data_IF_336362095758
#
_entry.id   IF_336362095758
#
_cell.length_a   1.000
_cell.length_b   1.000
_cell.length_c   1.000
_cell.angle_alpha   90.00
_cell.angle_beta   90.00
_cell.angle_gamma   90.00
#
_symmetry.space_group_name_H-M   'P 1'
#
loop_
_entity.id
_entity.type
_entity.pdbx_description
1 polymer ?
#
# COMPACT_ATOMS: atom_id res chain seq x y z
N UNK A 1 -18.20 10.85 1.80
CA UNK A 1 -17.71 12.06 2.73
C UNK A 1 -16.65 11.07 3.76
N UNK A 2 -16.86 10.65 4.67
CA UNK A 2 -16.18 10.26 5.85
C UNK A 2 -14.32 9.45 5.32
N UNK A 3 -14.15 8.61 5.01
CA UNK A 3 -13.35 7.54 4.09
C UNK A 3 -12.44 8.71 3.34
N UNK A 4 -12.56 9.96 1.97
CA UNK A 4 -11.71 10.64 1.97
C UNK A 4 -11.11 11.83 3.12
N UNK A 5 -11.64 12.32 4.10
CA UNK A 5 -11.66 12.79 5.15
C UNK A 5 -10.27 12.46 6.12
N UNK A 6 -10.37 10.91 6.65
CA UNK A 6 -9.70 9.94 7.12
C UNK A 6 -7.99 9.99 6.25
N UNK A 7 -7.87 9.90 4.81
CA UNK A 7 -7.40 9.71 4.19
C UNK A 7 -6.52 11.31 4.09
N UNK A 8 -6.95 12.12 3.87
CA UNK A 8 -6.96 13.26 3.89
C UNK A 8 -5.81 13.60 5.27
N UNK A 9 -6.64 13.42 6.50
CA UNK A 9 -6.07 14.08 7.87
C UNK A 9 -4.43 13.31 7.90
N UNK A 10 -4.66 11.94 7.44
CA UNK A 10 -3.28 11.01 7.58
C UNK A 10 -2.39 11.80 7.22
N UNK A 11 -2.69 11.97 5.68
CA UNK A 11 -1.23 12.81 4.44
C UNK A 11 -1.20 14.36 5.10
N UNK A 12 -2.28 15.02 6.13
CA UNK A 12 -1.87 16.26 6.80
C UNK A 12 -1.18 15.78 7.52
N UNK A 13 -1.36 15.38 8.77
CA UNK A 13 -0.35 14.87 10.07
C UNK A 13 0.99 14.65 9.66
N UNK A 14 1.35 13.77 8.48
CA UNK A 14 2.75 13.03 8.22
C UNK A 14 3.15 14.56 7.12
N UNK A 15 2.50 15.28 6.78
CA UNK A 15 3.35 16.48 6.24
C UNK A 15 3.77 17.39 7.06
N UNK A 16 3.02 17.43 8.05
CA UNK A 16 3.20 18.85 9.44
C UNK A 16 4.45 18.21 10.32
N UNK A 17 4.48 16.73 9.82
CA UNK A 17 5.87 16.11 10.69
C UNK A 17 7.05 16.09 10.33
N UNK A 18 7.37 16.48 9.14
CA UNK A 18 9.14 16.12 8.07
C UNK A 18 9.13 17.68 7.73
N UNK A 19 8.50 18.72 8.01
CA UNK A 19 8.87 20.43 8.00
C UNK A 19 9.91 20.83 9.01
N UNK A 20 10.32 19.73 9.79
CA UNK A 20 11.93 20.03 10.71
C UNK A 20 12.75 19.46 10.34
N UNK A 21 12.79 18.60 9.24
CA UNK A 21 14.44 17.97 8.62
C UNK A 21 15.27 19.64 7.91
N UNK A 22 16.00 20.20 8.82
CA UNK A 22 16.65 20.97 8.59
C UNK A 22 17.47 20.26 8.30
N UNK A 23 18.12 20.08 6.62
CA UNK A 23 19.54 19.78 5.79
C UNK A 23 21.16 20.68 6.23
N UNK A 24 21.51 19.74 7.13
CA UNK A 24 22.89 20.02 7.42
C UNK A 24 23.86 19.40 6.39
N UNK A 25 24.03 20.14 5.13
CA UNK A 25 25.21 20.00 4.74
C UNK A 25 26.61 19.98 5.17
N UNK A 26 27.56 19.44 5.55
CA UNK A 26 28.78 19.03 5.58
C UNK A 26 29.28 19.43 4.78
N UNK A 27 30.40 20.70 5.01
CA UNK A 27 31.69 21.09 3.64
C UNK A 27 32.58 19.77 3.11
N UNK A 28 32.63 19.82 1.66
CA UNK A 28 33.43 18.38 1.04
C UNK A 28 34.80 19.59 1.66
N UNK A 29 35.83 18.55 2.08
CA UNK A 29 36.94 18.95 2.30
C UNK A 29 38.09 17.65 1.60
N UNK A 30 38.86 18.34 0.55
CA UNK A 30 39.59 17.32 -0.44
C UNK A 30 40.36 16.39 0.39
N UNK A 31 40.39 15.30 0.34
CA UNK A 31 41.18 13.96 0.85
C UNK A 31 42.45 13.62 -0.55
N UNK A 32 43.51 14.40 -0.52
CA UNK A 32 44.36 13.77 -1.15
C UNK A 32 45.03 12.20 -0.12
N UNK A 33 45.66 11.35 -0.62
CA UNK A 33 46.15 9.98 0.46
C UNK A 33 47.59 10.49 0.80
N UNK A 34 47.72 10.54 1.93
CA UNK A 34 49.33 9.98 2.36
C UNK A 34 48.84 8.76 4.13
N UNK A 35 49.54 7.68 4.01
CA UNK A 35 49.72 6.22 5.10
C UNK A 35 50.21 6.81 6.11
N UNK A 36 49.63 6.13 7.15
CA UNK A 36 49.98 5.83 8.73
C UNK A 36 50.27 6.84 10.02
N UNK A 37 49.12 6.34 10.77
CA UNK A 37 49.71 5.73 11.84
C UNK A 37 48.60 5.38 12.49
N UNK A 38 48.23 4.37 13.16
CA UNK A 38 47.42 3.89 14.43
C UNK A 38 47.61 4.02 15.47
N UNK A 39 46.65 5.03 16.31
CA UNK A 39 47.01 5.50 17.70
C UNK A 39 45.44 5.80 18.26
N UNK A 40 45.00 4.41 18.62
CA UNK A 40 44.10 3.99 19.33
C UNK A 40 42.83 5.45 19.68
N UNK A 41 42.03 5.35 19.70
CA UNK A 41 40.77 5.89 19.40
C UNK A 41 39.62 5.55 18.86
N UNK A 42 38.98 5.03 20.31
CA UNK A 42 37.88 4.54 20.94
C UNK A 42 36.77 5.53 20.93
N UNK A 43 36.79 6.31 19.68
CA UNK A 43 35.15 7.05 19.88
C UNK A 43 34.27 6.43 19.69
N UNK A 44 33.87 5.96 20.94
CA UNK A 44 32.50 5.23 21.38
C UNK A 44 31.68 6.70 20.53
N UNK A 45 30.87 6.16 19.23
CA UNK A 45 30.55 7.03 18.83
C UNK A 45 29.28 7.35 19.26
N UNK A 46 28.63 8.41 19.91
CA UNK A 46 27.30 9.05 20.42
C UNK A 46 26.01 8.20 20.14
N UNK A 47 25.58 7.77 20.76
CA UNK A 47 24.26 6.66 20.54
C UNK A 47 23.78 7.48 19.04
N UNK A 48 23.56 6.92 18.53
CA UNK A 48 22.85 7.26 16.97
C UNK A 48 21.24 7.92 17.70
N UNK A 49 20.61 8.68 17.86
CA UNK A 49 19.73 9.20 17.98
C UNK A 49 18.80 8.92 16.93
N UNK A 50 17.48 7.58 17.21
CA UNK A 50 17.02 7.28 16.68
C UNK A 50 16.25 7.71 15.50
N UNK A 51 17.06 8.27 14.44
CA UNK A 51 16.60 9.03 13.09
C UNK A 51 16.27 8.39 12.05
N UNK A 52 15.25 8.18 11.48
CA UNK A 52 14.95 7.30 10.59
C UNK A 52 15.90 7.66 9.27
N UNK A 53 16.06 6.62 8.63
CA UNK A 53 16.75 6.91 7.22
C UNK A 53 16.07 7.61 6.66
N UNK A 54 16.93 8.18 5.85
CA UNK A 54 15.75 9.11 4.54
C UNK A 54 14.93 7.95 3.32
N UNK A 55 15.50 6.82 3.40
CA UNK A 55 14.84 5.52 2.75
C UNK A 55 13.68 4.54 3.43
N UNK A 56 13.78 4.95 4.82
CA UNK A 56 12.95 4.30 5.51
C UNK A 56 11.43 5.06 5.39
N UNK A 57 11.83 6.57 5.36
CA UNK A 57 10.50 7.32 4.97
C UNK A 57 9.93 7.72 3.61
N UNK A 58 10.48 7.37 2.81
CA UNK A 58 10.63 7.33 1.64
C UNK A 58 9.55 5.80 1.40
N UNK A 59 9.67 4.40 1.76
CA UNK A 59 9.49 3.54 1.93
C UNK A 59 7.66 3.79 2.66
N UNK A 60 7.73 4.27 3.45
CA UNK A 60 6.84 4.48 4.50
C UNK A 60 5.65 5.54 3.35
N UNK A 61 6.04 6.65 2.72
CA UNK A 61 5.35 7.15 1.62
C UNK A 61 4.43 6.28 0.84
N UNK A 62 5.53 5.24 0.34
CA UNK A 62 5.12 4.57 -0.89
C UNK A 62 4.70 3.39 -0.40
N UNK A 63 4.45 2.87 0.87
CA UNK A 63 3.88 1.77 1.40
C UNK A 63 2.26 2.27 2.07
N UNK A 64 2.09 3.93 2.23
CA UNK A 64 0.76 4.78 2.48
C UNK A 64 -0.21 4.81 0.53
N UNK A 65 0.77 4.83 -0.18
CA UNK A 65 0.21 4.84 -1.45
C UNK A 65 -0.42 3.80 -2.02
N UNK A 66 0.54 3.05 -1.86
CA UNK A 66 0.57 1.45 -2.24
C UNK A 66 1.09 0.16 -1.24
N UNK A 67 -0.23 -0.48 -0.89
CA UNK A 67 0.14 -1.37 -0.03
C UNK A 67 1.40 -2.18 -0.51
N UNK A 68 2.58 -2.49 0.48
CA UNK A 68 3.51 -3.61 -0.02
C UNK A 68 4.69 -3.10 -0.96
N UNK A 69 4.77 -1.80 -1.30
CA UNK A 69 5.63 -1.07 -2.06
C UNK A 69 6.57 -0.84 -1.35
N UNK A 70 6.59 -0.44 -0.20
CA UNK A 70 7.55 0.10 0.79
C UNK A 70 8.66 -1.11 1.51
N UNK A 71 7.62 -2.06 2.03
CA UNK A 71 8.75 -3.60 2.04
C UNK A 71 9.51 -3.66 0.62
N UNK A 72 8.86 -3.84 -0.85
CA UNK A 72 9.63 -4.19 -1.59
C UNK A 72 10.95 -3.33 -1.99
N UNK A 73 10.36 -1.88 -1.49
CA UNK A 73 11.61 -1.29 -2.02
C UNK A 73 12.92 -1.32 -0.28
N UNK A 74 12.68 -1.50 0.60
CA UNK A 74 13.31 -2.12 1.71
C UNK A 74 13.99 -3.81 1.30
N UNK A 75 13.99 -4.18 -0.31
CA UNK A 75 14.59 -5.40 -0.33
C UNK A 75 13.94 -6.62 0.45
N UNK A 76 12.81 -6.45 0.46
CA UNK A 76 11.80 -7.83 1.40
C UNK A 76 10.37 -7.79 0.27
N UNK A 77 10.94 -8.39 -1.04
CA UNK A 77 10.13 -8.89 -2.08
C UNK A 77 8.41 -9.49 -1.86
N UNK A 78 9.27 -10.38 -0.89
CA UNK A 78 7.78 -11.74 -0.84
C UNK A 78 7.00 -10.76 0.05
N UNK A 79 7.09 -10.20 1.11
CA UNK A 79 6.59 -9.49 1.94
C UNK A 79 5.43 -8.88 1.25
N UNK A 80 6.35 -7.61 0.35
CA UNK A 80 5.79 -6.87 -0.36
C UNK A 80 4.97 -7.08 -1.28
N UNK A 81 5.00 -8.68 -2.29
CA UNK A 81 3.80 -8.78 -2.82
C UNK A 81 2.72 -9.21 -1.82
N UNK A 82 2.74 -9.92 -0.97
CA UNK A 82 2.31 -10.68 -0.21
C UNK A 82 1.24 -9.69 0.40
N UNK A 83 1.79 -8.12 0.94
CA UNK A 83 0.74 -7.18 1.10
C UNK A 83 -0.29 -6.39 0.14
N UNK A 84 0.75 -6.34 -1.16
CA UNK A 84 0.22 -5.74 -2.25
C UNK A 84 -1.36 -6.63 -3.13
N UNK A 85 -0.85 -7.80 -2.85
CA UNK A 85 -2.04 -9.05 -3.46
C UNK A 85 -3.40 -8.82 -2.30
N UNK A 86 -2.84 -9.41 -1.03
CA UNK A 86 -3.67 -9.37 -0.41
C UNK A 86 -4.92 -8.10 -0.56
N UNK A 87 -4.64 -7.17 0.24
CA UNK A 87 -5.21 -5.34 -0.38
C UNK A 87 -5.63 -4.84 -1.78
N UNK A 88 -5.25 -5.76 -3.08
CA UNK A 88 -5.63 -5.38 -4.35
C UNK A 88 -6.77 -6.73 -4.41
N UNK A 89 -6.71 -7.45 -4.03
CA UNK A 89 -7.62 -9.28 -3.82
C UNK A 89 -8.93 -8.07 -3.43
N UNK A 90 -8.69 -7.93 -1.77
CA UNK A 90 -9.57 -7.75 -1.21
C UNK A 90 -10.79 -6.15 -1.82
N UNK A 91 -9.61 -5.21 -2.17
CA UNK A 91 -10.11 -4.25 -2.62
C UNK A 91 -11.42 -4.52 -4.15
N UNK A 92 -10.58 -5.13 -5.07
CA UNK A 92 -11.37 -5.55 -5.84
C UNK A 92 -12.52 -6.08 -6.06
N UNK A 93 -12.58 -6.86 -4.93
CA UNK A 93 -13.95 -8.15 -4.22
C UNK A 93 -15.25 -6.92 -3.72
N UNK A 94 -14.26 -5.73 -2.78
CA UNK A 94 -14.87 -4.73 -2.47
C UNK A 94 -15.86 -3.85 -3.70
N UNK A 95 -14.89 -3.55 -4.75
CA UNK A 95 -15.83 -3.03 -5.87
C UNK A 95 -16.76 -3.54 -6.96
N UNK A 96 -16.49 -4.89 -7.14
CA UNK A 96 -17.20 -5.81 -7.52
C UNK A 96 -18.57 -5.78 -6.86
N UNK A 97 -18.36 -5.92 -5.73
CA UNK A 97 -19.43 -5.98 -4.89
C UNK A 97 -20.36 -5.04 -4.84
N UNK A 98 -20.06 -3.35 -5.12
CA UNK A 98 -20.23 -2.49 -5.20
C UNK A 98 -21.51 -2.42 -6.52
N UNK A 99 -20.70 -2.70 -7.32
CA UNK A 99 -22.05 -2.59 -8.96
C UNK A 99 -22.87 -4.12 -8.68
N UNK A 100 -22.82 -4.99 -7.85
CA UNK A 100 -23.58 -5.76 -7.44
C UNK A 100 -25.06 -5.28 -6.94
N UNK A 101 -24.22 -4.20 -5.67
CA UNK A 101 -25.66 -3.36 -4.96
C UNK A 101 -26.71 -2.78 -5.73
N UNK A 102 -25.41 -1.90 -6.63
CA UNK A 102 -26.40 -0.87 -7.21
C UNK A 102 -27.77 -1.25 -8.34
N UNK A 103 -27.64 -2.87 -9.24
CA UNK A 103 -27.89 -3.29 -10.05
C UNK A 103 -29.27 -4.26 -9.25
N UNK A 104 -28.94 -4.43 -7.82
CA UNK A 104 -29.86 -5.45 -6.93
C UNK A 104 -31.25 -3.80 -6.49
N UNK A 105 -30.69 -2.44 -5.96
CA UNK A 105 -31.56 -1.76 -5.38
C UNK A 105 -32.21 -1.24 -7.14
N UNK A 106 -31.41 -0.91 -8.31
CA UNK A 106 -32.76 -1.07 -9.19
C UNK A 106 -33.65 -1.39 -9.77
N UNK A 107 -33.33 -3.02 -9.71
CA UNK A 107 -34.36 -4.17 -9.85
C UNK A 107 -35.34 -3.95 -8.53
N UNK A 108 -35.28 -3.65 -7.38
CA UNK A 108 -35.86 -3.65 -6.50
C UNK A 108 -37.25 -2.38 -6.60
N UNK A 109 -36.38 -1.42 -6.98
CA UNK A 109 -37.09 -0.04 -7.25
C UNK A 109 -38.15 -0.63 -8.34
N UNK A 110 -37.55 -1.35 -9.45
CA UNK A 110 -38.53 -1.82 -10.41
C UNK A 110 -39.50 -2.84 -10.14
N UNK A 111 -39.60 -3.51 -9.45
CA UNK A 111 -40.29 -4.71 -8.55
C UNK A 111 -41.45 -4.05 -7.69
N UNK A 112 -40.79 -2.74 -7.00
CA UNK A 112 -41.61 -1.68 -6.59
C UNK A 112 -42.80 -0.91 -7.05
N UNK A 113 -42.33 -0.58 -7.93
CA UNK A 113 -43.33 0.04 -9.07
C UNK A 113 -44.09 -1.07 -9.94
N UNK A 114 -43.96 -2.23 -9.96
CA UNK A 114 -44.64 -3.48 -10.40
C UNK A 114 -45.57 -3.73 -9.31
N UNK A 115 -45.46 -3.19 -7.96
CA UNK A 115 -46.11 -4.06 -7.49
C UNK A 115 -47.43 -2.67 -7.11
N UNK A 116 -46.74 -1.61 -6.64
CA UNK A 116 -48.06 -0.27 -6.77
C UNK A 116 -48.93 -0.56 -7.55
N UNK A 117 -48.33 -0.57 -8.88
CA UNK A 117 -49.58 -0.81 -10.41
C UNK A 117 -50.44 -2.16 -10.56
N UNK A 118 -49.81 -3.10 -9.63
CA UNK A 118 -51.00 -4.56 -9.26
C UNK A 118 -52.59 -4.56 -9.15
N UNK A 119 -52.81 -4.73 -9.71
CA UNK A 119 -54.30 -4.85 -9.25
C UNK A 119 -54.87 -6.38 -8.90
N UNK A 120 -54.14 -7.27 -8.84
CA UNK A 120 -54.69 -8.74 -8.73
C UNK A 120 -53.57 -9.04 -7.19
N UNK A 121 -54.53 -9.46 -6.03
CA UNK A 121 -53.30 -9.95 -5.14
C UNK A 121 -52.52 -11.03 -5.18
N UNK A 122 -53.09 -12.37 -6.42
CA UNK A 122 -51.70 -13.42 -6.50
C UNK A 122 -50.72 -12.70 -7.35
N UNK A 123 -50.78 -11.80 -8.51
CA UNK A 123 -49.79 -10.93 -8.65
C UNK A 123 -48.74 -10.22 -8.01
N UNK A 124 -49.90 -9.15 -7.25
CA UNK A 124 -48.91 -8.62 -6.04
C UNK A 124 -48.29 -9.41 -4.66
N UNK A 125 -48.72 -10.77 -4.47
CA UNK A 125 -47.86 -11.91 -4.03
C UNK A 125 -46.82 -12.62 -4.57
N UNK A 126 -46.86 -12.40 -5.58
CA UNK A 126 -45.72 -13.25 -6.05
C UNK A 126 -44.74 -11.60 -6.46
N UNK A 127 -44.77 -11.24 -6.78
CA UNK A 127 -44.22 -9.70 -7.02
C UNK A 127 -43.77 -9.73 -5.19
N UNK A 128 -44.20 -9.55 -4.22
CA UNK A 128 -43.74 -9.00 -2.33
C UNK A 128 -42.82 -10.65 -2.74
N UNK A 129 -42.66 -11.82 -2.98
CA UNK A 129 -42.08 -12.55 -2.71
C UNK A 129 -40.66 -12.26 -3.69
N UNK A 130 -40.31 -12.19 -4.91
CA UNK A 130 -39.44 -11.45 -5.70
C UNK A 130 -38.47 -10.50 -4.83
N UNK A 131 -39.59 -9.41 -4.33
CA UNK A 131 -38.91 -8.50 -3.33
C UNK A 131 -37.90 -8.83 -2.50
N UNK A 132 -38.40 -9.37 -1.28
CA UNK A 132 -38.49 -10.32 -0.56
C UNK A 132 -36.78 -10.91 -0.66
N UNK A 133 -36.94 -12.16 -1.48
CA UNK A 133 -35.78 -12.93 -1.70
C UNK A 133 -34.72 -11.67 -2.56
N UNK A 134 -34.97 -10.70 -3.44
CA UNK A 134 -33.75 -9.59 -3.46
C UNK A 134 -33.63 -9.31 -2.71
N UNK A 135 -34.11 -8.23 -1.86
CA UNK A 135 -33.77 -7.77 -0.46
C UNK A 135 -32.98 -8.61 0.19
N UNK A 136 -32.94 -9.76 0.41
CA UNK A 136 -32.37 -10.56 1.24
C UNK A 136 -30.49 -11.26 0.12
N UNK A 137 -30.85 -10.98 -0.68
CA UNK A 137 -29.65 -11.26 -1.66
C UNK A 137 -28.53 -10.45 -1.58
N UNK A 138 -29.57 -8.54 -1.53
CA UNK A 138 -28.60 -7.36 -1.51
C UNK A 138 -28.36 -7.30 -0.33
N UNK A 139 -28.58 -7.79 0.95
CA UNK A 139 -28.46 -7.68 2.39
C UNK A 139 -27.69 -8.43 2.43
N UNK A 140 -26.60 -9.63 1.92
CA UNK A 140 -25.93 -10.47 2.18
C UNK A 140 -24.86 -9.88 1.10
N UNK A 141 -24.85 -9.22 0.05
CA UNK A 141 -24.09 -8.53 -0.66
C UNK A 141 -23.53 -7.17 -0.16
N UNK A 142 -24.13 -6.57 0.88
CA UNK A 142 -23.95 -5.51 1.16
C UNK A 142 -23.05 -5.76 2.91
N UNK A 143 -23.24 -6.86 3.45
CA UNK A 143 -22.54 -7.61 4.07
C UNK A 143 -21.10 -8.18 3.90
N UNK A 144 -21.59 -8.70 2.71
CA UNK A 144 -19.96 -9.00 1.75
C UNK A 144 -19.15 -7.98 1.86
N UNK A 145 -19.37 -6.76 1.30
CA UNK A 145 -18.69 -5.38 0.45
C UNK A 145 -17.98 -4.94 1.97
N UNK A 146 -18.77 -4.79 2.88
CA UNK A 146 -18.52 -4.23 4.09
C UNK A 146 -17.00 -4.90 5.30
N UNK A 147 -17.48 -6.82 4.70
CA UNK A 147 -16.20 -7.31 5.38
C UNK A 147 -15.40 -7.13 4.66
N UNK A 148 -15.01 -7.32 3.12
CA UNK A 148 -14.13 -6.89 2.09
C UNK A 148 -13.48 -5.11 2.33
N UNK A 149 -14.36 -4.35 2.61
CA UNK A 149 -13.35 -3.38 3.18
C UNK A 149 -13.06 -3.30 4.21
N UNK A 150 -13.35 -3.96 5.25
CA UNK A 150 -12.90 -3.92 6.63
C UNK A 150 -11.28 -4.77 6.42
N UNK A 151 -10.83 -6.08 6.02
CA UNK A 151 -9.94 -6.72 5.51
C UNK A 151 -9.13 -5.72 4.83
N UNK A 152 -9.66 -5.13 3.97
CA UNK A 152 -8.78 -4.05 2.95
C UNK A 152 -8.16 -2.98 3.89
N UNK A 153 -9.15 -2.47 4.42
CA UNK A 153 -8.23 -1.20 5.50
C UNK A 153 -7.40 -2.08 6.83
N UNK A 154 -7.56 -3.38 6.95
CA UNK A 154 -6.93 -3.92 8.27
C UNK A 154 -5.63 -4.50 7.60
N UNK A 155 -5.69 -5.19 6.26
CA UNK A 155 -4.40 -5.51 5.55
C UNK A 155 -3.59 -3.66 5.56
N UNK A 156 -4.11 -2.76 4.96
CA UNK A 156 -2.93 -1.59 4.59
C UNK A 156 -2.54 -1.07 6.17
N UNK A 157 -3.72 -1.03 7.35
CA UNK A 157 -2.45 -0.68 8.75
C UNK A 157 -1.90 -1.81 8.73
N UNK A 158 -2.17 -2.95 8.57
CA UNK A 158 -0.69 -3.94 9.15
C UNK A 158 0.40 -3.89 8.45
N UNK A 159 0.14 -3.27 6.84
CA UNK A 159 1.01 -2.96 5.51
C UNK A 159 2.10 -1.74 6.59
N UNK A 160 1.49 -0.71 6.92
CA UNK A 160 2.28 0.67 7.67
C UNK A 160 2.84 0.12 8.75
N UNK A 161 1.83 -0.79 9.80
CA UNK A 161 3.11 -1.19 11.06
C UNK A 161 3.75 -2.26 10.74
N UNK A 162 4.01 -3.31 9.69
CA UNK A 162 4.75 -3.83 9.33
C UNK A 162 6.03 -3.23 8.86
N UNK A 163 6.20 -2.31 8.31
CA UNK A 163 7.55 -1.36 7.18
C UNK A 163 7.89 -0.24 8.71
N UNK A 164 6.77 0.26 9.37
CA UNK A 164 7.75 0.80 10.29
C UNK A 164 8.37 0.64 11.72
N UNK A 165 7.87 -1.29 11.98
CA UNK A 165 8.19 -1.61 13.11
C UNK A 165 9.23 -2.72 13.06
N UNK A 166 8.78 -3.60 12.08
CA UNK A 166 8.98 -5.07 11.52
C UNK A 166 9.89 -5.76 10.19
N UNK A 167 10.03 -4.76 9.44
CA UNK A 167 10.87 -4.22 8.24
C UNK A 167 12.22 -3.74 8.38
N UNK A 168 12.94 -4.62 8.79
CA UNK A 168 14.82 -3.97 8.61
C UNK A 168 14.90 -3.61 6.94
N UNK A 169 16.05 -2.64 6.97
CA UNK A 169 16.58 -1.72 5.74
C UNK A 169 17.44 -3.16 5.05
N UNK A 170 17.23 -3.84 4.28
CA UNK A 170 18.24 -4.69 3.71
C UNK A 170 19.29 -4.66 2.70
N UNK A 171 18.91 -2.49 2.55
CA UNK A 171 20.16 -2.06 1.74
C UNK A 171 19.72 -2.31 0.36
N UNK A 172 20.31 -1.26 -0.30
CA UNK A 172 20.17 -1.37 -2.10
C UNK A 172 20.11 -2.61 -2.28
N UNK A 173 19.44 -3.94 -2.61
CA UNK A 173 18.87 -4.61 -3.55
C UNK A 173 18.32 -3.85 -4.67
N UNK A 174 18.62 -4.11 -5.34
CA UNK A 174 18.36 -3.38 -7.00
C UNK A 174 17.25 -3.89 -7.43
N UNK A 175 16.36 -2.94 -7.61
CA UNK A 175 14.82 -3.57 -8.33
C UNK A 175 14.98 -4.38 -8.99
N UNK A 176 14.72 -5.51 -9.20
CA UNK A 176 14.82 -6.36 -10.78
C UNK A 176 15.34 -7.35 -10.74
N UNK A 177 16.40 -7.94 -9.55
CA UNK A 177 17.83 -8.57 -9.97
C UNK A 177 17.02 -10.25 -9.63
N UNK A 178 16.38 -10.63 -10.55
CA UNK A 178 15.98 -12.45 -11.08
C UNK A 178 17.45 -12.21 -11.13
N UNK A 179 18.04 -13.45 -9.92
CA UNK A 179 19.10 -13.57 -10.21
C UNK A 179 18.86 -15.41 -11.27
N UNK A 180 18.14 -15.11 -12.14
CA UNK A 180 18.54 -16.85 -13.31
C UNK A 180 20.09 -16.43 -13.75
N UNK A 181 20.72 -17.37 -12.98
CA UNK A 181 22.10 -17.55 -13.20
C UNK A 181 22.82 -17.42 -14.42
N UNK A 182 22.53 -16.69 -15.11
CA UNK A 182 22.92 -16.43 -16.59
C UNK A 182 23.36 -14.92 -17.03
N UNK A 183 22.07 -14.19 -16.42
CA UNK A 183 22.00 -12.55 -16.81
C UNK A 183 21.11 -11.76 -15.72
N UNK A 184 21.67 -10.50 -15.21
CA UNK A 184 21.45 -10.24 -14.25
C UNK A 184 21.27 -9.11 -15.30
N UNK A 185 19.93 -8.03 -14.83
CA UNK A 185 19.48 -6.68 -15.39
C UNK A 185 18.99 -6.25 -14.26
N UNK A 186 19.80 -5.19 -13.72
CA UNK A 186 19.27 -4.43 -12.74
C UNK A 186 18.93 -2.97 -13.13
N UNK A 187 17.80 -2.32 -12.54
CA UNK A 187 17.46 -0.50 -12.31
C UNK A 187 18.40 -0.40 -10.84
N UNK A 188 19.58 0.81 -10.91
CA UNK A 188 20.15 1.05 -9.87
C UNK A 188 19.92 2.79 -9.91
N UNK A 189 19.29 3.11 -8.86
CA UNK A 189 18.97 4.47 -8.44
C UNK A 189 20.30 5.21 -8.48
N UNK A 190 21.05 5.93 -9.41
CA UNK A 190 22.13 6.84 -9.21
C UNK A 190 21.62 7.99 -8.52
N UNK A 191 22.12 8.35 -7.16
CA UNK A 191 21.47 10.03 -6.89
C UNK A 191 22.00 10.87 -7.63
N UNK A 192 23.12 10.98 -9.02
CA UNK A 192 23.56 11.83 -9.51
C UNK A 192 22.91 11.88 -11.04
N UNK A 193 22.20 10.98 -11.52
CA UNK A 193 21.74 10.75 -12.83
C UNK A 193 20.45 10.10 -12.52
N UNK A 194 19.41 9.59 -11.91
CA UNK A 194 18.66 9.59 -12.03
C UNK A 194 18.50 7.48 -11.75
N UNK A 195 17.80 6.88 -12.81
CA UNK A 195 17.85 6.03 -12.60
C UNK A 195 18.95 4.95 -14.04
N UNK A 196 19.78 4.43 -13.61
CA UNK A 196 20.61 3.73 -14.30
C UNK A 196 20.59 2.24 -14.39
N UNK A 197 19.97 1.93 -16.12
CA UNK A 197 20.05 0.28 -16.21
C UNK A 197 21.30 -0.25 -16.63
N UNK A 198 21.88 -1.59 -15.84
CA UNK A 198 22.97 -2.08 -15.33
C UNK A 198 22.47 -3.34 -15.87
N UNK A 199 22.62 -3.98 -16.92
CA UNK A 199 23.06 -5.27 -18.10
C UNK A 199 24.67 -6.01 -17.73
N UNK A 200 24.26 -7.17 -16.68
CA UNK A 200 25.48 -7.79 -16.66
C UNK A 200 25.32 -9.66 -16.85
N UNK A 201 25.98 -9.62 -18.19
CA UNK A 201 25.95 -10.63 -19.18
C UNK A 201 27.45 -11.85 -17.99
N UNK A 202 27.20 -12.61 -17.58
CA UNK A 202 28.41 -13.82 -17.41
C UNK A 202 28.48 -14.63 -18.24
N UNK A 203 29.46 -14.83 -19.27
CA UNK A 203 29.86 -15.95 -20.04
C UNK A 203 30.34 -16.91 -19.58
#
# INVERSE_FOLDING_TARGET
MRLAFVIYFVIVLFISSTASARVHTPPFAGQDTVRADRADTIAQSPPQLNTWSDRRIVSVVLSTLIPGSGQTYLGHTEKGAGFTLATLASGLITILSENNIIGRNERLDELKAQYDISTNYIGADTIWAKMVSTKSILDKDVRRRDLFLKLTVAFWVANLVDIVFFTDDKGERTFGLLETGRTTFALVPDPKNGVNACLSIRF
#
